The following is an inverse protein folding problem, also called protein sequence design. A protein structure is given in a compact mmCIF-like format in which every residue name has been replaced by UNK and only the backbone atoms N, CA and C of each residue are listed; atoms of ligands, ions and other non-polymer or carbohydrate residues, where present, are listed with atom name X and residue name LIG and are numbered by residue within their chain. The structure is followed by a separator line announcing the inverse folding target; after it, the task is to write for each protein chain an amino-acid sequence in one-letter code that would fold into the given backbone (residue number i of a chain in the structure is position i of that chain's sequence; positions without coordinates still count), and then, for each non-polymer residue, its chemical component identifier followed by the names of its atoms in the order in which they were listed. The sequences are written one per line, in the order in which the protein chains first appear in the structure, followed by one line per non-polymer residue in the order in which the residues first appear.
data_IF_780209793559
#
_entry.id   IF_780209793559
#
_cell.length_a   1.000
_cell.length_b   1.000
_cell.length_c   1.000
_cell.angle_alpha   90.00
_cell.angle_beta   90.00
_cell.angle_gamma   90.00
#
_symmetry.space_group_name_H-M   'P 1'
#
loop_
_entity.id
_entity.type
_entity.pdbx_description
1 polymer ?
#
# COMPACT_ATOMS: atom_id res chain seq x y z
N UNK A 1 103.79 51.80 -59.50
CA UNK A 1 104.92 52.06 -59.40
C UNK A 1 105.98 52.83 -58.49
N UNK A 2 106.90 51.75 -58.24
CA UNK A 2 108.25 52.36 -57.78
C UNK A 2 108.38 53.24 -56.81
N UNK A 3 109.11 53.30 -55.90
CA UNK A 3 110.87 54.02 -55.22
C UNK A 3 110.79 54.62 -54.32
N UNK A 4 111.38 54.29 -53.46
CA UNK A 4 112.46 54.49 -53.03
C UNK A 4 113.53 55.71 -53.51
N UNK A 5 114.01 56.32 -52.74
CA UNK A 5 115.03 57.30 -53.19
C UNK A 5 115.16 59.01 -52.02
N UNK A 6 116.25 58.98 -50.68
CA UNK A 6 117.31 59.13 -50.59
C UNK A 6 117.63 60.69 -50.51
N UNK A 7 118.37 61.13 -49.66
CA UNK A 7 119.34 62.09 -49.30
C UNK A 7 119.24 63.15 -48.59
N UNK A 8 119.95 63.06 -47.29
CA UNK A 8 121.59 63.10 -47.34
C UNK A 8 122.10 64.81 -47.87
N UNK A 9 122.40 66.30 -46.74
CA UNK A 9 123.50 66.07 -46.09
C UNK A 9 122.94 67.35 -44.78
N UNK A 10 123.59 67.75 -44.17
CA UNK A 10 124.96 68.03 -43.90
C UNK A 10 125.56 68.53 -42.11
N UNK A 11 125.98 68.12 -41.85
CA UNK A 11 127.29 68.41 -40.71
C UNK A 11 127.19 69.44 -39.77
N UNK A 12 127.73 68.90 -38.69
CA UNK A 12 128.07 69.87 -37.26
C UNK A 12 128.29 69.57 -36.35
N UNK A 13 129.83 69.43 -35.74
CA UNK A 13 130.72 68.91 -35.22
C UNK A 13 130.67 69.35 -33.25
N UNK A 14 130.94 68.46 -32.52
CA UNK A 14 131.56 68.83 -31.39
C UNK A 14 131.09 68.47 -30.08
N UNK A 15 130.86 67.42 -29.24
CA UNK A 15 132.03 66.89 -28.01
C UNK A 15 131.11 67.62 -26.18
N UNK A 16 131.25 67.31 -25.08
CA UNK A 16 131.96 65.95 -24.86
C UNK A 16 130.45 65.57 -23.48
N UNK A 17 130.80 64.86 -22.98
CA UNK A 17 130.02 63.79 -21.99
C UNK A 17 129.56 63.91 -20.59
N UNK A 18 128.59 63.30 -19.96
CA UNK A 18 128.07 61.87 -19.08
C UNK A 18 127.64 62.99 -17.55
N UNK A 19 126.39 62.89 -17.26
CA UNK A 19 126.11 62.67 -15.75
C UNK A 19 124.51 62.21 -15.48
N UNK A 20 124.90 61.54 -14.52
CA UNK A 20 123.13 60.42 -14.32
C UNK A 20 122.51 61.16 -13.73
N UNK A 21 121.27 60.87 -13.22
CA UNK A 21 120.24 60.78 -12.12
C UNK A 21 118.84 61.03 -12.96
N UNK A 22 117.85 59.79 -12.91
CA UNK A 22 116.92 60.15 -13.21
C UNK A 22 116.34 58.48 -12.54
N UNK A 23 115.84 58.28 -11.70
CA UNK A 23 115.18 56.83 -11.40
C UNK A 23 113.91 57.04 -10.29
N UNK A 24 113.82 58.19 -10.14
CA UNK A 24 112.78 58.39 -8.70
C UNK A 24 111.72 58.51 -8.59
N UNK A 25 111.04 58.80 -10.22
CA UNK A 25 109.36 59.41 -10.41
C UNK A 25 108.76 57.90 -10.49
N UNK A 26 109.31 56.93 -10.79
CA UNK A 26 108.31 55.93 -11.77
C UNK A 26 107.74 55.20 -10.30
N UNK A 27 108.62 55.22 -8.98
CA UNK A 27 107.98 54.35 -7.88
C UNK A 27 106.89 54.79 -7.34
N UNK A 28 106.75 56.22 -6.89
CA UNK A 28 105.06 56.92 -6.29
C UNK A 28 104.30 56.75 -7.23
N UNK A 29 104.25 56.72 -8.65
CA UNK A 29 103.43 56.27 -9.43
C UNK A 29 102.56 55.19 -9.34
N UNK A 30 103.47 54.31 -8.99
CA UNK A 30 103.36 52.73 -9.34
C UNK A 30 102.41 52.51 -7.74
N UNK A 31 103.03 53.16 -6.60
CA UNK A 31 101.82 53.01 -5.52
C UNK A 31 100.72 53.37 -5.45
N UNK A 32 100.80 54.92 -6.46
CA UNK A 32 99.04 55.32 -6.66
C UNK A 32 98.25 54.15 -7.48
N UNK A 33 98.80 54.08 -8.76
CA UNK A 33 98.14 52.85 -9.53
C UNK A 33 97.83 51.83 -8.38
N UNK A 34 98.39 50.87 -8.07
CA UNK A 34 98.10 49.95 -7.04
C UNK A 34 97.52 50.17 -6.33
N UNK A 35 97.11 51.50 -5.68
CA UNK A 35 95.88 52.26 -4.63
C UNK A 35 95.16 52.28 -5.16
N UNK A 36 94.88 52.99 -6.51
CA UNK A 36 93.82 53.14 -7.38
C UNK A 36 93.44 51.56 -7.68
N UNK A 37 94.01 51.03 -8.25
CA UNK A 37 93.29 49.83 -8.68
C UNK A 37 92.17 48.75 -7.13
N UNK A 38 92.94 48.65 -6.17
CA UNK A 38 92.61 48.51 -5.09
C UNK A 38 91.23 49.24 -5.07
N UNK A 39 91.10 50.57 -4.71
CA UNK A 39 90.17 51.07 -4.82
C UNK A 39 88.98 50.83 -5.77
N UNK A 40 89.28 50.87 -7.36
CA UNK A 40 88.19 50.55 -7.92
C UNK A 40 87.84 49.05 -7.52
N UNK A 41 88.54 47.87 -7.21
CA UNK A 41 88.54 46.79 -7.08
C UNK A 41 87.45 46.43 -6.09
N UNK A 42 87.69 47.57 -4.81
CA UNK A 42 86.86 47.02 -3.53
C UNK A 42 85.25 47.76 -3.70
N UNK A 43 85.18 49.22 -4.51
CA UNK A 43 84.01 49.55 -5.26
C UNK A 43 83.50 48.87 -5.86
N UNK A 44 83.64 47.86 -7.00
CA UNK A 44 83.65 47.16 -7.98
C UNK A 44 82.98 46.05 -6.48
N UNK A 45 83.56 45.68 -6.11
CA UNK A 45 82.97 44.57 -5.05
C UNK A 45 81.90 44.83 -4.41
N UNK A 46 82.11 45.99 -3.47
CA UNK A 46 80.94 46.61 -3.30
C UNK A 46 79.39 46.84 -3.87
N UNK A 47 79.74 47.12 -5.02
CA UNK A 47 78.63 47.22 -6.15
C UNK A 47 77.86 46.11 -6.50
N UNK A 48 79.22 45.08 -6.56
CA UNK A 48 78.24 43.52 -6.46
C UNK A 48 77.70 43.08 -5.50
N UNK A 49 78.61 43.34 -4.70
CA UNK A 49 77.79 42.87 -3.87
C UNK A 49 76.25 43.69 -2.89
N UNK A 50 76.15 44.56 -3.30
CA UNK A 50 75.03 45.37 -3.36
C UNK A 50 73.96 45.18 -4.09
N UNK A 51 73.99 44.83 -5.32
CA UNK A 51 73.65 43.83 -6.32
C UNK A 51 73.19 42.43 -5.95
N UNK A 52 73.91 41.70 -5.18
CA UNK A 52 73.44 40.63 -4.81
C UNK A 52 72.71 40.49 -3.94
N UNK A 53 73.17 41.61 -2.47
CA UNK A 53 72.00 41.56 -1.82
C UNK A 53 70.32 42.03 -1.87
N UNK A 54 70.57 43.06 -3.20
CA UNK A 54 69.73 43.59 -3.45
C UNK A 54 68.88 42.57 -4.30
N UNK A 55 69.24 41.37 -5.29
CA UNK A 55 68.32 40.40 -5.19
C UNK A 55 67.89 39.27 -4.33
N UNK A 56 68.92 39.27 -3.77
CA UNK A 56 68.39 37.90 -2.32
C UNK A 56 67.50 39.01 -1.49
N UNK A 57 67.19 40.41 -1.47
CA UNK A 57 66.33 40.75 -0.48
C UNK A 57 64.83 41.44 -1.16
N UNK A 58 64.88 40.44 -2.49
CA UNK A 58 63.57 40.58 -3.67
C UNK A 58 62.99 39.10 -3.80
N UNK A 59 63.99 38.24 -3.81
CA UNK A 59 63.86 36.85 -3.83
C UNK A 59 63.39 36.48 -2.28
N UNK A 60 63.93 37.17 -1.32
CA UNK A 60 63.33 36.62 0.22
C UNK A 60 62.16 37.61 0.14
N UNK A 61 61.58 38.82 -0.32
CA UNK A 61 60.27 39.35 -0.27
C UNK A 61 59.32 38.66 -0.95
N UNK A 62 59.67 37.84 -2.08
CA UNK A 62 58.70 37.00 -2.99
C UNK A 62 58.61 35.96 -1.85
N UNK A 63 59.23 35.06 -1.73
CA UNK A 63 59.70 34.06 -0.64
C UNK A 63 58.41 34.30 0.09
N UNK A 64 58.36 35.43 1.17
CA UNK A 64 57.57 35.36 2.24
C UNK A 64 56.53 36.03 1.71
N UNK A 65 56.07 36.50 0.59
CA UNK A 65 54.58 37.00 0.16
C UNK A 65 54.35 35.75 0.23
N UNK A 66 54.70 34.84 -0.25
CA UNK A 66 54.41 33.59 -1.27
C UNK A 66 53.77 32.50 0.28
N UNK A 67 54.70 32.71 1.19
CA UNK A 67 54.31 31.61 2.26
C UNK A 67 53.05 32.43 2.96
N UNK A 68 52.93 33.96 3.18
CA UNK A 68 51.91 34.73 3.85
C UNK A 68 51.02 33.79 2.93
N UNK A 69 50.38 33.92 1.72
CA UNK A 69 49.45 33.48 0.81
C UNK A 69 49.33 32.05 0.69
N UNK A 70 50.13 31.57 1.36
CA UNK A 70 49.59 29.85 1.69
C UNK A 70 49.37 29.64 3.02
N UNK A 71 50.26 30.50 4.36
CA UNK A 71 49.07 30.30 5.62
C UNK A 71 48.19 31.19 5.51
N UNK A 72 47.37 32.16 4.74
CA UNK A 72 46.07 32.99 4.30
C UNK A 72 45.24 31.79 4.30
N UNK A 73 45.64 30.70 2.87
CA UNK A 73 44.51 29.89 2.05
C UNK A 73 44.47 29.02 3.09
N UNK A 74 45.47 28.50 4.03
CA UNK A 74 45.27 26.91 4.82
C UNK A 74 44.11 28.03 6.17
N UNK A 75 44.26 28.88 6.38
CA UNK A 75 43.67 29.63 7.42
C UNK A 75 41.86 28.99 7.02
N UNK A 76 42.08 30.24 5.52
CA UNK A 76 40.52 29.49 5.03
C UNK A 76 39.76 28.48 4.98
N UNK A 77 40.34 27.43 4.56
CA UNK A 77 40.46 26.00 4.27
C UNK A 77 40.17 25.42 5.74
N UNK A 78 40.91 25.80 6.88
CA UNK A 78 40.60 25.32 8.50
C UNK A 78 39.09 25.90 8.78
N UNK A 79 39.27 27.30 8.71
CA UNK A 79 37.53 27.61 8.76
C UNK A 79 36.71 27.05 8.02
N UNK A 80 36.96 26.79 6.55
CA UNK A 80 35.47 25.99 6.09
C UNK A 80 35.36 24.69 6.43
N UNK A 81 36.71 23.44 6.85
CA UNK A 81 36.52 22.73 7.11
C UNK A 81 35.93 22.57 8.58
N UNK A 82 36.20 23.29 9.23
CA UNK A 82 35.55 23.72 10.92
C UNK A 82 34.05 23.60 10.71
N UNK A 83 33.74 24.49 9.78
CA UNK A 83 31.92 24.95 9.51
C UNK A 83 31.42 23.95 8.68
N UNK A 84 31.67 22.79 7.90
CA UNK A 84 31.64 22.05 7.42
C UNK A 84 31.46 20.67 8.87
N UNK A 85 32.39 20.68 9.31
CA UNK A 85 32.25 19.59 10.54
C UNK A 85 31.12 19.77 11.35
N UNK A 86 30.98 21.12 11.27
CA UNK A 86 29.43 21.32 12.35
C UNK A 86 28.43 20.88 11.83
N UNK A 87 27.87 21.50 10.72
CA UNK A 87 27.07 20.90 9.52
C UNK A 87 26.69 19.48 9.27
N UNK A 88 28.07 18.94 9.35
CA UNK A 88 27.87 17.54 9.08
C UNK A 88 27.19 16.82 11.01
N UNK A 89 28.14 17.15 11.61
CA UNK A 89 27.67 17.49 12.91
C UNK A 89 26.25 17.51 13.14
N UNK A 90 25.44 18.29 12.63
CA UNK A 90 24.19 18.87 12.79
C UNK A 90 23.32 17.76 12.70
N UNK A 91 23.52 17.46 10.94
CA UNK A 91 23.09 16.67 10.42
C UNK A 91 22.86 14.97 10.81
N UNK A 92 23.83 14.87 11.23
CA UNK A 92 24.21 13.21 11.76
C UNK A 92 22.94 13.52 12.83
N UNK A 93 23.09 14.26 13.95
CA UNK A 93 22.13 14.53 14.84
C UNK A 93 20.78 14.22 14.89
N UNK A 94 20.41 15.22 13.93
CA UNK A 94 19.21 15.04 12.83
C UNK A 94 18.62 13.93 12.76
N UNK A 95 19.62 13.02 12.21
CA UNK A 95 19.32 11.47 11.03
C UNK A 95 19.25 10.65 12.61
N UNK A 96 20.12 10.64 13.44
CA UNK A 96 19.98 9.98 14.81
C UNK A 96 18.89 10.23 15.51
N UNK A 97 18.44 11.12 15.39
CA UNK A 97 16.68 11.66 15.99
C UNK A 97 15.84 11.34 15.05
N UNK A 98 15.66 11.12 14.15
CA UNK A 98 14.53 10.76 13.11
C UNK A 98 14.64 9.54 12.86
N UNK A 99 15.64 8.65 12.77
CA UNK A 99 15.84 7.05 12.90
C UNK A 99 15.13 6.70 14.44
N UNK A 100 15.71 7.31 15.51
CA UNK A 100 14.97 6.80 16.54
C UNK A 100 13.68 6.87 16.78
N UNK A 101 12.81 8.33 16.04
CA UNK A 101 11.33 8.46 15.93
C UNK A 101 10.69 7.09 15.15
N UNK A 102 11.33 6.93 14.30
CA UNK A 102 10.96 5.71 13.00
C UNK A 102 10.74 4.68 13.95
N UNK A 103 11.55 4.26 14.10
CA UNK A 103 12.11 3.31 14.90
C UNK A 103 10.93 3.55 16.38
N UNK A 104 10.23 3.79 17.56
CA UNK A 104 9.40 3.90 18.12
C UNK A 104 7.94 4.13 17.26
N UNK A 105 8.00 4.54 16.12
CA UNK A 105 6.25 4.96 15.51
C UNK A 105 6.10 3.38 14.81
N UNK A 106 7.35 2.69 14.62
CA UNK A 106 7.35 1.16 13.60
C UNK A 106 6.47 0.06 14.95
N UNK A 107 7.20 0.07 16.24
CA UNK A 107 6.80 -0.37 17.03
C UNK A 107 5.22 -0.18 17.56
N UNK A 108 4.82 1.31 17.36
CA UNK A 108 3.57 1.32 17.59
C UNK A 108 2.29 1.19 16.88
N UNK A 109 2.93 0.98 15.68
CA UNK A 109 1.88 0.30 14.31
C UNK A 109 2.36 -0.73 14.80
N UNK A 110 3.33 -1.91 14.77
CA UNK A 110 3.14 -3.11 15.28
C UNK A 110 2.16 -3.58 16.28
N UNK A 111 2.03 -2.92 17.40
CA UNK A 111 1.02 -2.93 18.48
C UNK A 111 0.13 -2.72 17.93
N UNK A 112 -0.28 -1.62 17.49
CA UNK A 112 -1.84 -1.48 16.90
C UNK A 112 -1.99 -2.59 15.99
N UNK A 113 -1.23 -3.13 14.95
CA UNK A 113 -1.65 -4.11 13.92
C UNK A 113 -2.30 -5.08 14.93
N UNK A 114 -1.21 -5.19 15.50
CA UNK A 114 -1.83 -6.71 16.84
C UNK A 114 -3.25 -6.81 18.22
N UNK A 115 -2.96 -5.58 17.99
CA UNK A 115 -4.49 -5.06 18.31
C UNK A 115 -6.35 -5.10 18.10
N UNK A 116 -5.65 -4.80 16.58
CA UNK A 116 -6.92 -4.87 14.91
C UNK A 116 -7.08 -6.36 15.44
N UNK A 117 -6.04 -6.90 15.22
CA UNK A 117 -6.40 -8.58 14.97
C UNK A 117 -7.17 -9.08 16.03
N UNK A 118 -6.46 -8.44 17.19
CA UNK A 118 -7.54 -9.30 18.52
C UNK A 118 -9.02 -8.68 18.28
N UNK A 119 -9.29 -7.64 17.71
CA UNK A 119 -10.68 -7.45 17.59
C UNK A 119 -11.08 -7.46 16.43
N UNK A 120 -10.78 -7.73 15.56
CA UNK A 120 -11.38 -8.98 14.31
C UNK A 120 -11.75 -10.09 14.89
N UNK A 121 -11.19 -10.93 15.63
CA UNK A 121 -11.47 -12.63 16.12
C UNK A 121 -12.58 -11.91 17.27
N UNK A 122 -12.41 -11.41 18.08
CA UNK A 122 -13.75 -11.06 18.88
C UNK A 122 -14.83 -10.42 18.49
N UNK A 123 -14.75 -10.01 17.36
CA UNK A 123 -15.72 -9.36 16.40
C UNK A 123 -16.72 -10.85 15.98
N UNK A 124 -15.51 -11.60 15.19
CA UNK A 124 -16.24 -13.03 14.53
C UNK A 124 -16.83 -13.98 15.21
N UNK A 125 -16.61 -14.19 16.57
CA UNK A 125 -17.00 -14.71 17.69
C UNK A 125 -18.24 -14.20 18.21
N UNK A 126 -18.42 -12.89 18.53
CA UNK A 126 -19.31 -12.11 18.59
C UNK A 126 -20.54 -12.36 17.54
N UNK A 127 -20.28 -12.44 16.12
CA UNK A 127 -20.92 -12.44 14.91
C UNK A 127 -21.48 -14.07 14.95
N UNK A 128 -20.65 -14.92 15.28
CA UNK A 128 -21.55 -16.61 15.40
C UNK A 128 -22.46 -16.46 16.77
N UNK A 129 -21.69 -15.94 18.45
CA UNK A 129 -22.75 -15.93 19.01
C UNK A 129 -24.13 -15.48 18.73
N UNK A 130 -24.19 -13.91 18.75
CA UNK A 130 -25.12 -13.31 18.00
C UNK A 130 -26.06 -14.28 16.96
N UNK A 131 -25.85 -15.14 16.05
CA UNK A 131 -26.23 -15.63 15.21
C UNK A 131 -26.46 -17.44 15.46
N UNK A 132 -25.96 -17.94 16.08
CA UNK A 132 -26.58 -19.37 17.10
C UNK A 132 -27.60 -18.50 17.88
N UNK A 133 -27.22 -17.94 18.70
CA UNK A 133 -28.43 -17.13 19.95
C UNK A 133 -29.72 -16.93 19.09
N UNK A 134 -29.26 -15.86 17.65
CA UNK A 134 -30.86 -16.04 17.03
C UNK A 134 -31.97 -17.05 16.63
N UNK A 135 -30.67 -18.17 16.08
CA UNK A 135 -31.12 -19.47 15.50
C UNK A 135 -31.69 -20.05 16.89
N UNK A 136 -31.59 -20.17 18.08
CA UNK A 136 -32.02 -20.53 19.35
C UNK A 136 -33.82 -19.69 19.32
N UNK A 137 -33.26 -18.60 19.64
CA UNK A 137 -34.86 -17.60 19.54
C UNK A 137 -35.68 -18.07 18.44
N UNK A 138 -34.99 -18.31 17.90
CA UNK A 138 -36.38 -18.79 16.09
C UNK A 138 -36.74 -19.60 16.41
N UNK A 139 -35.70 -21.00 16.97
CA UNK A 139 -36.73 -22.06 17.06
C UNK A 139 -37.08 -22.66 18.62
N UNK A 140 -36.54 -21.56 19.33
CA UNK A 140 -38.27 -21.87 20.85
C UNK A 140 -38.99 -20.79 20.49
N UNK A 141 -39.39 -19.96 19.60
CA UNK A 141 -40.58 -18.82 18.98
C UNK A 141 -41.43 -19.93 18.23
N UNK A 142 -41.09 -20.79 17.71
CA UNK A 142 -41.37 -21.98 16.78
C UNK A 142 -41.94 -22.48 17.54
N UNK A 143 -41.16 -23.24 18.13
CA UNK A 143 -41.84 -24.56 19.20
C UNK A 143 -42.74 -24.12 20.40
N UNK A 144 -42.65 -23.00 20.91
CA UNK A 144 -44.23 -22.08 21.31
C UNK A 144 -45.00 -21.86 20.60
N UNK A 145 -44.84 -21.27 19.32
CA UNK A 145 -45.95 -21.65 18.36
C UNK A 145 -46.43 -23.10 18.02
N UNK A 146 -45.87 -23.71 17.82
CA UNK A 146 -46.66 -25.49 17.82
C UNK A 146 -47.12 -26.19 19.16
N UNK A 147 -46.23 -25.80 20.31
CA UNK A 147 -47.17 -26.17 21.48
C UNK A 147 -48.63 -25.24 21.70
N UNK A 148 -48.63 -23.91 21.24
CA UNK A 148 -49.72 -23.10 21.88
C UNK A 148 -50.94 -23.59 20.53
N UNK A 149 -50.42 -23.78 19.41
CA UNK A 149 -51.50 -24.72 18.25
C UNK A 149 -51.66 -26.10 18.54
N UNK A 150 -51.15 -27.14 18.92
CA UNK A 150 -51.10 -28.09 19.52
C UNK A 150 -52.40 -27.93 20.63
N UNK A 151 -52.06 -27.45 21.09
CA UNK A 151 -52.98 -26.91 22.66
C UNK A 151 -54.24 -26.08 22.13
N UNK A 152 -54.17 -25.18 21.31
CA UNK A 152 -55.84 -24.64 20.66
C UNK A 152 -56.39 -25.87 20.12
N UNK A 153 -55.47 -26.68 18.88
CA UNK A 153 -56.24 -27.79 18.61
C UNK A 153 -57.01 -28.74 19.41
N UNK A 154 -56.22 -29.19 20.50
CA UNK A 154 -56.72 -29.61 21.23
C UNK A 154 -57.90 -29.16 21.83
N UNK A 155 -57.94 -28.05 22.38
CA UNK A 155 -59.06 -27.23 22.86
C UNK A 155 -60.26 -27.40 21.66
N UNK A 156 -59.78 -27.40 20.74
CA UNK A 156 -61.01 -26.71 19.61
C UNK A 156 -61.50 -28.68 19.04
N UNK A 157 -60.56 -29.58 19.49
CA UNK A 157 -60.89 -31.22 18.98
C UNK A 157 -61.11 -31.93 20.04
N UNK A 158 -61.00 -31.62 21.20
CA UNK A 158 -62.05 -32.63 22.65
C UNK A 158 -63.31 -33.06 21.94
N UNK A 159 -63.73 -33.14 20.89
CA UNK A 159 -64.70 -33.92 20.29
C UNK A 159 -64.89 -33.93 18.64
N UNK A 160 -64.18 -33.73 18.12
CA UNK A 160 -64.37 -33.54 16.74
C UNK A 160 -63.51 -34.50 15.86
N UNK A 161 -63.74 -35.46 14.84
CA UNK A 161 -62.99 -36.46 14.19
C UNK A 161 -62.84 -35.54 13.00
N UNK A 162 -61.46 -35.51 12.36
CA UNK A 162 -60.91 -34.85 11.09
C UNK A 162 -60.71 -35.99 9.81
N UNK A 163 -61.48 -36.17 9.05
CA UNK A 163 -61.47 -36.71 8.07
C UNK A 163 -59.73 -37.11 7.37
N UNK A 164 -59.58 -38.10 6.77
CA UNK A 164 -57.94 -38.23 6.30
C UNK A 164 -58.18 -37.69 4.98
N UNK A 165 -56.71 -37.52 5.16
CA UNK A 165 -55.97 -36.77 3.77
C UNK A 165 -57.13 -37.71 2.63
N UNK A 166 -57.09 -37.21 1.24
CA UNK A 166 -57.57 -37.83 -0.05
C UNK A 166 -56.22 -38.55 -0.57
N UNK A 167 -56.28 -39.41 -1.28
CA UNK A 167 -55.63 -40.44 -1.75
C UNK A 167 -54.43 -39.92 -2.66
N UNK A 168 -53.40 -40.59 -2.21
CA UNK A 168 -52.21 -39.96 -2.78
C UNK A 168 -51.24 -38.15 -2.37
N UNK A 169 -51.84 -38.23 -1.04
CA UNK A 169 -51.57 -36.78 -0.24
C UNK A 169 -51.17 -37.61 0.92
N UNK A 170 -50.00 -36.37 1.41
CA UNK A 170 -49.34 -37.04 2.30
C UNK A 170 -50.03 -35.92 4.07
N UNK A 171 -50.44 -36.78 5.03
CA UNK A 171 -50.48 -36.10 6.30
C UNK A 171 -49.14 -35.65 7.04
N UNK A 172 -49.40 -34.81 7.32
CA UNK A 172 -48.17 -33.55 8.29
C UNK A 172 -49.10 -32.47 9.02
N UNK A 173 -49.05 -32.56 10.25
CA UNK A 173 -49.55 -31.61 11.46
C UNK A 173 -51.05 -31.01 11.25
N UNK A 174 -51.60 -31.81 10.84
CA UNK A 174 -53.29 -30.83 9.98
C UNK A 174 -53.19 -30.64 9.03
N UNK A 175 -52.52 -30.98 8.24
CA UNK A 175 -52.72 -30.32 6.56
C UNK A 175 -52.34 -31.82 5.59
N UNK A 176 -52.99 -32.14 4.55
CA UNK A 176 -52.45 -32.84 3.75
C UNK A 176 -51.20 -31.80 2.40
N UNK A 177 -50.64 -32.34 2.18
CA UNK A 177 -49.64 -32.71 1.14
C UNK A 177 -49.68 -33.14 -0.30
N UNK A 178 -49.92 -32.28 -1.46
CA UNK A 178 -49.76 -33.38 -2.85
C UNK A 178 -48.52 -32.66 -3.54
N UNK A 179 -47.55 -33.75 -3.64
CA UNK A 179 -46.87 -33.10 -4.65
C UNK A 179 -46.86 -33.64 -6.35
N UNK A 180 -46.78 -32.97 -7.10
CA UNK A 180 -47.26 -33.31 -8.34
C UNK A 180 -46.06 -33.44 -9.13
N UNK A 181 -46.02 -34.20 -10.23
CA UNK A 181 -45.15 -34.72 -10.91
C UNK A 181 -44.49 -33.13 -11.97
N UNK A 182 -43.68 -33.35 -12.44
CA UNK A 182 -43.47 -31.99 -13.28
C UNK A 182 -44.03 -32.47 -15.10
N UNK A 183 -43.56 -31.89 -15.92
CA UNK A 183 -43.35 -30.46 -16.15
C UNK A 183 -44.52 -29.42 -15.36
N UNK A 184 -44.34 -28.29 -14.37
CA UNK A 184 -45.03 -26.81 -13.99
C UNK A 184 -44.25 -26.03 -13.90
N UNK A 185 -45.28 -24.45 -14.76
CA UNK A 185 -44.79 -23.51 -14.58
C UNK A 185 -45.52 -23.09 -13.22
N UNK A 186 -44.93 -21.96 -12.36
CA UNK A 186 -45.06 -21.48 -11.29
C UNK A 186 -46.96 -20.99 -11.01
N UNK A 187 -47.18 -20.46 -12.30
CA UNK A 187 -48.61 -20.39 -12.70
C UNK A 187 -49.40 -21.13 -12.57
N UNK A 188 -48.66 -22.35 -13.62
CA UNK A 188 -49.68 -23.37 -14.04
C UNK A 188 -49.78 -23.84 -12.55
N UNK A 189 -49.22 -23.99 -11.64
CA UNK A 189 -48.64 -25.04 -10.50
C UNK A 189 -50.11 -24.50 -9.69
N UNK A 190 -50.05 -23.04 -9.16
CA UNK A 190 -50.94 -22.27 -8.58
C UNK A 190 -52.12 -23.22 -9.22
N UNK A 191 -52.87 -22.87 -10.33
CA UNK A 191 -53.88 -23.32 -10.93
C UNK A 191 -54.53 -24.67 -10.60
N UNK A 192 -53.33 -25.62 -10.66
CA UNK A 192 -52.97 -27.05 -10.31
C UNK A 192 -53.69 -26.69 -8.90
N UNK A 193 -53.15 -26.47 -7.84
CA UNK A 193 -53.56 -26.80 -6.62
C UNK A 193 -54.77 -26.15 -6.13
N UNK A 194 -55.06 -24.84 -7.00
CA UNK A 194 -56.54 -24.31 -6.76
C UNK A 194 -57.74 -25.08 -7.28
N UNK A 195 -57.35 -25.74 -8.20
CA UNK A 195 -58.27 -27.15 -8.71
C UNK A 195 -58.78 -28.42 -8.28
N UNK A 196 -57.52 -28.72 -7.02
CA UNK A 196 -57.63 -29.36 -5.93
C UNK A 196 -58.13 -28.89 -4.24
N UNK A 197 -58.84 -28.38 -4.27
CA UNK A 197 -59.08 -27.03 -3.33
C UNK A 197 -57.81 -26.47 -2.46
N UNK A 198 -56.74 -26.71 -2.77
CA UNK A 198 -55.51 -26.30 -2.32
C UNK A 198 -54.47 -25.30 -2.87
N UNK A 199 -53.69 -24.51 -2.15
CA UNK A 199 -52.81 -23.47 -2.84
C UNK A 199 -51.56 -24.37 -2.67
N UNK A 200 -50.82 -23.50 -3.30
CA UNK A 200 -49.17 -24.00 -3.16
C UNK A 200 -48.64 -23.69 -1.75
N UNK A 201 -47.69 -24.58 -1.28
CA UNK A 201 -47.49 -24.93 -0.12
C UNK A 201 -46.72 -23.65 0.94
N UNK A 202 -47.06 -23.26 2.13
CA UNK A 202 -46.43 -21.98 2.60
C UNK A 202 -45.99 -22.68 3.79
N UNK A 203 -44.26 -22.74 3.86
CA UNK A 203 -43.23 -23.30 4.76
C UNK A 203 -43.54 -22.29 5.60
N UNK A 204 -44.23 -23.17 6.80
CA UNK A 204 -44.22 -21.92 8.57
C UNK A 204 -42.73 -22.49 9.05
N UNK A 205 -42.23 -23.16 9.04
CA UNK A 205 -41.25 -23.51 9.88
C UNK A 205 -40.54 -24.65 9.83
N UNK A 206 -39.31 -24.96 10.41
CA UNK A 206 -38.40 -26.02 10.47
C UNK A 206 -38.85 -27.56 10.37
N UNK A 207 -40.00 -28.43 11.29
CA UNK A 207 -40.82 -29.70 11.12
C UNK A 207 -41.32 -29.67 9.65
N UNK A 208 -41.68 -28.42 9.53
CA UNK A 208 -42.84 -28.67 7.76
C UNK A 208 -41.62 -28.71 6.97
N UNK A 209 -40.43 -27.83 6.66
CA UNK A 209 -39.37 -27.93 5.77
C UNK A 209 -39.14 -29.28 6.15
N UNK A 210 -38.17 -30.36 7.04
CA UNK A 210 -37.66 -30.85 7.08
C UNK A 210 -38.69 -32.29 6.33
N UNK A 211 -40.06 -32.29 7.03
CA UNK A 211 -41.22 -32.89 6.07
C UNK A 211 -41.22 -33.07 4.87
N UNK A 212 -41.48 -31.71 4.18
CA UNK A 212 -41.20 -31.70 2.83
C UNK A 212 -40.12 -31.89 1.69
N UNK A 213 -38.95 -31.90 2.56
CA UNK A 213 -37.11 -32.08 2.04
C UNK A 213 -37.63 -33.96 2.36
N UNK A 214 -38.13 -34.69 3.20
CA UNK A 214 -38.25 -36.25 3.29
C UNK A 214 -39.00 -36.64 1.61
N UNK A 215 -39.52 -36.14 1.30
CA UNK A 215 -40.54 -36.29 0.48
C UNK A 215 -40.52 -35.81 -0.93
N UNK A 216 -39.21 -35.06 -1.34
CA UNK A 216 -38.88 -34.47 -2.79
C UNK A 216 -38.70 -35.80 -3.88
N UNK A 217 -38.08 -36.82 -3.29
CA UNK A 217 -38.09 -38.50 -3.95
C UNK A 217 -37.15 -37.88 -5.37
N UNK A 218 -36.05 -37.27 -4.95
CA UNK A 218 -35.21 -36.59 -6.41
C UNK A 218 -35.43 -35.34 -7.09
N UNK A 219 -36.89 -34.84 -6.74
CA UNK A 219 -37.74 -33.69 -8.09
C UNK A 219 -37.17 -32.15 -7.27
N UNK A 220 -37.77 -31.31 -7.98
CA UNK A 220 -37.63 -29.93 -7.77
C UNK A 220 -39.47 -29.94 -7.94
N UNK A 221 -39.52 -28.56 -6.58
CA UNK A 221 -41.01 -28.12 -6.58
C UNK A 221 -40.99 -26.60 -6.32
N UNK A 222 -41.80 -26.15 -7.30
CA UNK A 222 -42.54 -25.10 -6.97
C UNK A 222 -42.87 -24.80 -5.56
N UNK A 223 -42.83 -23.61 -4.57
CA UNK A 223 -43.12 -23.32 -3.67
C UNK A 223 -44.39 -21.96 -3.67
N UNK A 224 -44.55 -21.67 -2.93
CA UNK A 224 -46.07 -20.63 -2.63
C UNK A 224 -45.46 -19.16 -2.23
N UNK A 225 -43.99 -19.25 -3.03
CA UNK A 225 -43.32 -17.93 -2.51
C UNK A 225 -42.81 -17.38 -3.51
N UNK A 226 -43.10 -15.65 -3.60
CA UNK A 226 -42.77 -14.91 -4.81
C UNK A 226 -41.67 -13.61 -4.47
N UNK A 227 -41.16 -13.10 -5.51
CA UNK A 227 -40.45 -11.97 -5.03
C UNK A 227 -41.71 -10.66 -5.76
N UNK A 228 -41.29 -9.52 -4.01
CA UNK A 228 -41.99 -8.50 -4.39
C UNK A 228 -40.45 -7.35 -5.03
N UNK A 229 -41.16 -7.38 -6.16
CA UNK A 229 -39.91 -6.13 -7.01
C UNK A 229 -40.69 -4.57 -7.04
N UNK A 230 -39.53 -3.59 -6.57
CA UNK A 230 -38.92 -2.14 -6.58
C UNK A 230 -38.57 -2.08 -7.63
N UNK A 231 -38.98 -0.64 -8.58
CA UNK A 231 -37.66 -0.34 -9.33
C UNK A 231 -37.15 -2.06 -10.65
N UNK A 232 -37.81 -2.64 -10.66
CA UNK A 232 -37.22 -3.52 -11.33
C UNK A 232 -36.18 -5.00 -10.63
N UNK A 233 -36.04 -4.37 -9.80
CA UNK A 233 -34.95 -5.29 -8.39
C UNK A 233 -35.81 -5.73 -7.31
N UNK A 234 -35.93 -7.30 -7.19
CA UNK A 234 -36.10 -7.63 -5.93
C UNK A 234 -35.47 -6.94 -4.41
N UNK A 235 -36.46 -6.73 -3.42
CA UNK A 235 -36.91 -5.99 -2.33
C UNK A 235 -36.63 -7.17 -1.19
N UNK A 236 -37.51 -8.22 -1.50
CA UNK A 236 -38.42 -9.00 -0.30
C UNK A 236 -39.10 -10.29 -1.35
N UNK A 237 -39.46 -11.43 -0.43
CA UNK A 237 -40.11 -12.39 -0.50
C UNK A 237 -41.65 -12.18 -0.25
N UNK A 238 -42.60 -12.97 -0.50
CA UNK A 238 -44.00 -12.89 0.66
C UNK A 238 -44.20 -14.41 -0.48
N UNK A 239 -45.43 -15.32 1.11
CA UNK A 239 -45.91 -16.11 0.52
C UNK A 239 -47.45 -15.39 -0.46
N UNK A 240 -48.16 -16.46 -0.92
CA UNK A 240 -49.34 -16.26 -1.72
C UNK A 240 -50.34 -15.93 -0.63
N UNK A 241 -50.71 -15.89 0.73
CA UNK A 241 -51.07 -15.33 1.54
C UNK A 241 -51.45 -13.91 1.86
N UNK A 242 -49.81 -13.62 1.21
CA UNK A 242 -49.54 -12.00 1.47
C UNK A 242 -48.61 -12.11 2.56
N UNK A 243 -48.12 -13.24 3.54
CA UNK A 243 -47.33 -12.90 4.34
C UNK A 243 -45.85 -12.93 4.23
N UNK A 244 -45.29 -11.43 4.90
CA UNK A 244 -43.73 -11.81 4.18
C UNK A 244 -43.08 -12.41 4.82
N UNK A 245 -41.49 -12.80 3.99
CA UNK A 245 -40.98 -13.90 4.23
C UNK A 245 -39.82 -13.95 5.88
N UNK A 246 -40.33 -14.66 6.88
CA UNK A 246 -39.78 -14.68 8.00
C UNK A 246 -38.80 -15.89 8.82
N UNK A 247 -38.81 -17.04 7.58
CA UNK A 247 -38.24 -18.33 7.10
C UNK A 247 -37.62 -18.65 6.29
N UNK A 248 -36.60 -19.02 5.73
CA UNK A 248 -36.49 -19.16 4.86
C UNK A 248 -35.28 -20.88 4.97
N UNK A 249 -35.12 -21.34 4.04
CA UNK A 249 -34.09 -22.39 3.84
C UNK A 249 -33.34 -22.69 2.28
N UNK A 250 -33.03 -21.55 1.90
CA UNK A 250 -31.65 -21.09 0.73
C UNK A 250 -30.85 -22.04 0.52
N UNK A 251 -30.58 -22.13 -0.16
CA UNK A 251 -29.38 -22.98 -0.63
C UNK A 251 -28.01 -21.81 -0.92
N UNK A 252 -26.71 -22.40 -0.66
CA UNK A 252 -25.59 -21.95 -0.84
C UNK A 252 -25.82 -20.93 -1.96
N UNK A 253 -25.60 -19.30 -1.17
CA UNK A 253 -25.57 -18.54 -2.77
C UNK A 253 -26.46 -18.06 -3.18
N UNK A 254 -28.06 -18.71 -2.64
CA UNK A 254 -29.46 -18.34 -3.10
C UNK A 254 -30.22 -17.38 -2.01
N UNK A 255 -30.82 -16.30 -2.49
CA UNK A 255 -31.57 -15.85 -3.81
C UNK A 255 -30.53 -14.58 -4.71
N UNK A 256 -30.00 -14.77 -5.82
CA UNK A 256 -29.03 -14.66 -6.56
C UNK A 256 -30.15 -13.59 -7.81
N UNK A 257 -31.03 -13.64 -7.86
CA UNK A 257 -31.76 -13.01 -8.96
C UNK A 257 -31.17 -13.09 -10.36
N UNK A 258 -31.18 -14.20 -10.33
CA UNK A 258 -30.05 -14.47 -12.04
C UNK A 258 -31.07 -13.60 -13.11
N UNK A 259 -30.07 -13.23 -13.91
CA UNK A 259 -30.17 -12.05 -14.97
C UNK A 259 -31.27 -11.24 -14.87
N UNK A 260 -31.91 -11.08 -13.32
CA UNK A 260 -32.90 -10.62 -12.70
C UNK A 260 -34.62 -10.85 -13.81
N UNK A 261 -34.80 -12.26 -12.95
CA UNK A 261 -35.82 -12.58 -14.17
C UNK A 261 -36.64 -14.03 -13.01
N UNK A 262 -35.41 -13.70 -11.98
CA UNK A 262 -35.89 -14.92 -10.63
C UNK A 262 -37.08 -14.79 -9.87
N UNK A 263 -38.23 -14.46 -10.30
CA UNK A 263 -39.53 -13.81 -9.43
C UNK A 263 -39.95 -15.24 -8.30
N UNK A 264 -39.69 -16.21 -8.60
CA UNK A 264 -40.09 -17.18 -8.11
C UNK A 264 -39.46 -17.96 -7.15
N UNK A 265 -40.44 -18.90 -6.13
CA UNK A 265 -39.20 -19.98 -5.27
C UNK A 265 -39.50 -21.02 -5.57
N UNK A 266 -38.30 -21.87 -5.89
CA UNK A 266 -38.92 -23.62 -5.82
C UNK A 266 -37.65 -23.66 -4.43
N UNK A 267 -38.50 -25.16 -3.93
CA UNK A 267 -37.14 -26.27 -3.51
C UNK A 267 -36.75 -26.90 -4.57
N UNK A 268 -35.53 -27.39 -4.42
CA UNK A 268 -34.47 -28.43 -5.18
C UNK A 268 -34.51 -29.74 -4.71
N UNK A 269 -34.06 -30.70 -5.44
CA UNK A 269 -33.93 -32.27 -4.66
C UNK A 269 -33.13 -32.40 -3.15
N UNK A 270 -32.62 -31.02 -3.19
CA UNK A 270 -32.30 -31.53 -1.68
C UNK A 270 -33.10 -31.18 -0.49
N UNK A 271 -34.05 -30.69 -1.01
CA UNK A 271 -34.73 -29.60 0.03
C UNK A 271 -34.36 -28.07 0.40
N UNK A 272 -33.09 -27.57 -0.21
CA UNK A 272 -32.85 -26.30 -0.42
C UNK A 272 -33.59 -25.27 -1.37
N UNK A 273 -33.55 -24.33 -0.99
CA UNK A 273 -34.62 -23.49 -1.99
C UNK A 273 -33.79 -22.70 -2.70
N UNK A 274 -34.09 -22.06 -3.89
CA UNK A 274 -33.58 -21.42 -5.40
C UNK A 274 -34.71 -20.51 -6.12
N UNK A 275 -34.50 -19.29 -6.23
CA UNK A 275 -35.34 -18.27 -6.84
C UNK A 275 -35.11 -18.80 -8.34
N UNK A 276 -35.52 -18.69 -9.06
CA UNK A 276 -35.66 -18.95 -10.54
C UNK A 276 -37.28 -18.14 -11.28
N UNK A 277 -36.78 -18.49 -12.38
CA UNK A 277 -37.79 -17.99 -13.35
C UNK A 277 -39.46 -18.49 -13.28
N UNK A 278 -40.15 -18.00 -13.37
CA UNK A 278 -41.52 -18.32 -12.99
C UNK A 278 -42.01 -19.34 -14.49
N UNK A 279 -41.58 -18.56 -15.32
CA UNK A 279 -42.34 -19.40 -16.34
C UNK A 279 -41.05 -20.75 -16.86
N UNK A 280 -40.51 -21.37 -16.04
CA UNK A 280 -39.78 -22.78 -15.90
C UNK A 280 -40.41 -23.93 -15.86
N UNK A 281 -40.42 -24.88 -16.73
CA UNK A 281 -41.38 -25.65 -16.53
C UNK A 281 -40.75 -27.67 -16.08
N UNK A 282 -39.88 -27.22 -15.90
CA UNK A 282 -38.74 -28.38 -15.32
C UNK A 282 -38.89 -29.09 -14.10
N UNK A 283 -40.06 -28.48 -12.94
CA UNK A 283 -40.44 -29.01 -12.02
C UNK A 283 -41.80 -29.30 -11.93
N UNK A 284 -41.81 -30.09 -10.49
CA UNK A 284 -43.07 -29.83 -10.34
C UNK A 284 -43.49 -29.30 -9.16
N UNK A 285 -44.76 -29.09 -8.13
CA UNK A 285 -45.51 -28.53 -7.13
C UNK A 285 -45.65 -29.32 -5.94
N UNK A 286 -45.71 -28.38 -4.50
CA UNK A 286 -46.47 -28.79 -3.95
C UNK A 286 -47.79 -27.74 -3.30
N UNK A 287 -48.64 -28.73 -3.55
CA UNK A 287 -50.12 -28.39 -2.98
C UNK A 287 -50.22 -28.67 -1.65
N UNK A 288 -50.75 -27.74 -0.59
CA UNK A 288 -51.56 -27.85 0.43
C UNK A 288 -52.91 -27.25 1.09
N UNK A 289 -53.70 -27.59 1.52
CA UNK A 289 -54.84 -27.74 2.28
C UNK A 289 -54.58 -28.46 4.03
N UNK A 290 -55.30 -27.60 4.57
CA UNK A 290 -56.19 -28.09 6.16
C UNK A 290 -57.11 -29.21 5.68
N UNK A 291 -56.80 -30.31 6.69
CA UNK A 291 -57.59 -31.12 6.92
C UNK A 291 -58.71 -30.57 7.14
N UNK A 292 -60.36 -31.34 6.60
CA UNK A 292 -61.61 -31.05 7.59
C UNK A 292 -61.97 -31.93 8.05
N UNK A 293 -62.03 -30.67 9.87
CA UNK A 293 -62.38 -31.67 10.85
C UNK A 293 -63.66 -31.02 11.18
N UNK A 294 -64.01 -32.09 11.79
CA UNK A 294 -66.19 -31.36 12.38
C UNK A 294 -65.61 -31.61 13.95
N UNK A 295 -66.52 -30.40 14.37
CA UNK A 295 -66.49 -30.96 16.07
C UNK A 295 -67.41 -32.25 16.42
#
# INVERSE_FOLDING_TARGET
MDNTGYSKWSRGSQDLPAGHWGRWEHCKQRFFFLALVLLVATILWAFILSILLSKASVERRALVGQQDLLEMNASEQTVVLGALKEEVGACNSCCLGTKAKLQTTLTELGETQIKVLQQESALKELQERVTQGLAEAGRDRENVRTELFQVLEGIKFQNGSCEPCPKSWLTFQGSCYFFSEPPSSWEASQRLCANLSAHLVIIGGLEEQGFLSLHTRGLGYWLGLGAVCHSGKVQSYKWIDGVPLSFSHWNSGEPNDSRRQEDCVMMLHSGLWNDAQCSSTMDGCICEKRRSCYP
#
